data_IF_335018826449
#
_entry.id   IF_335018826449
#
_cell.length_a   1.000
_cell.length_b   1.000
_cell.length_c   1.000
_cell.angle_alpha   90.00
_cell.angle_beta   90.00
_cell.angle_gamma   90.00
#
_symmetry.space_group_name_H-M   'P 1'
#
loop_
_entity.id
_entity.type
_entity.pdbx_description
1 polymer ?
#
# COMPACT_ATOMS: atom_id res chain seq x y z
N UNK A 1 -12.53 -17.07 -1.85
CA UNK A 1 -11.45 -16.24 -1.12
C UNK A 1 -10.49 -17.11 -0.48
N UNK A 2 -9.13 -16.94 -0.43
CA UNK A 2 -7.84 -17.87 -0.34
C UNK A 2 -6.88 -16.77 0.51
N UNK A 3 -6.85 -17.23 1.68
CA UNK A 3 -6.13 -16.46 2.75
C UNK A 3 -5.46 -17.40 3.84
N UNK A 4 -4.12 -16.78 4.23
CA UNK A 4 -2.84 -17.61 4.63
C UNK A 4 -3.25 -17.42 6.86
N UNK A 5 -3.07 -18.73 7.04
CA UNK A 5 -3.08 -18.71 8.33
C UNK A 5 -1.91 -19.16 8.85
N UNK A 6 -1.25 -18.55 9.53
CA UNK A 6 0.26 -19.08 10.27
C UNK A 6 0.12 -19.49 12.14
N UNK A 7 0.81 -20.47 12.34
CA UNK A 7 0.35 -20.27 13.77
C UNK A 7 0.87 -19.70 14.88
N UNK A 8 0.44 -19.44 15.66
CA UNK A 8 0.64 -18.26 16.95
C UNK A 8 0.96 -16.81 16.80
N UNK A 9 0.21 -16.36 15.31
CA UNK A 9 -0.04 -15.03 14.91
C UNK A 9 -0.78 -13.94 16.33
N UNK A 10 -1.43 -14.71 17.11
CA UNK A 10 -2.40 -14.06 18.47
C UNK A 10 -1.22 -13.99 19.51
N UNK A 11 -0.41 -14.14 19.46
CA UNK A 11 0.77 -14.52 20.72
C UNK A 11 1.31 -13.49 21.19
N UNK A 12 0.92 -12.47 21.54
CA UNK A 12 1.75 -11.35 21.96
C UNK A 12 3.10 -11.67 22.86
N UNK A 13 2.96 -13.15 23.28
CA UNK A 13 4.66 -13.57 24.03
C UNK A 13 5.36 -14.13 22.98
N UNK A 14 5.07 -14.68 22.05
CA UNK A 14 5.84 -15.20 20.77
C UNK A 14 6.47 -14.30 19.63
N UNK A 15 5.64 -13.24 19.70
CA UNK A 15 5.92 -12.08 18.38
C UNK A 15 5.56 -11.11 19.50
N UNK A 16 6.54 -10.48 20.39
CA UNK A 16 6.04 -8.85 21.24
C UNK A 16 6.66 -7.60 19.98
N UNK A 17 7.21 -8.16 19.15
CA UNK A 17 8.02 -6.72 18.28
C UNK A 17 6.99 -6.56 17.15
N UNK A 18 6.38 -7.46 16.76
CA UNK A 18 4.85 -7.76 16.00
C UNK A 18 3.63 -6.53 16.81
N UNK A 19 3.79 -7.40 18.05
CA UNK A 19 2.92 -6.32 18.70
C UNK A 19 2.87 -5.23 19.38
N UNK A 20 4.26 -4.79 19.16
CA UNK A 20 4.55 -3.60 19.02
C UNK A 20 3.78 -2.61 18.32
N UNK A 21 4.68 -3.11 17.05
CA UNK A 21 4.30 -2.50 15.66
C UNK A 21 3.03 -2.51 15.72
N UNK A 22 2.12 -3.30 15.96
CA UNK A 22 0.74 -2.91 15.91
C UNK A 22 0.52 -2.00 16.83
N UNK A 23 0.85 -1.86 18.42
CA UNK A 23 0.50 -0.61 18.98
C UNK A 23 0.62 0.29 19.00
N UNK A 24 1.65 0.28 18.18
CA UNK A 24 2.47 2.04 17.41
C UNK A 24 0.96 2.36 16.33
N UNK A 25 0.99 1.54 15.40
CA UNK A 25 0.08 1.80 14.03
C UNK A 25 -1.23 2.26 14.88
N UNK A 26 -2.02 1.57 15.72
CA UNK A 26 -3.23 1.89 16.63
C UNK A 26 -3.24 3.02 17.24
N UNK A 27 -2.10 3.60 18.06
CA UNK A 27 -1.94 5.00 18.45
C UNK A 27 -1.55 5.77 17.42
N UNK A 28 -1.54 5.68 16.55
CA UNK A 28 -0.71 7.04 15.53
C UNK A 28 -2.21 6.91 14.92
N UNK A 29 -3.04 5.83 14.64
CA UNK A 29 -4.66 6.18 14.23
C UNK A 29 -5.40 6.54 15.29
N UNK A 30 -5.01 6.29 16.34
CA UNK A 30 -6.43 6.96 17.16
C UNK A 30 -6.00 8.57 17.32
N UNK A 31 -4.44 8.70 17.67
CA UNK A 31 -4.44 10.35 17.75
C UNK A 31 -4.83 10.82 16.79
N UNK A 32 -4.42 10.66 15.29
CA UNK A 32 -4.51 11.17 14.16
C UNK A 32 -6.11 11.47 13.53
N UNK A 33 -7.08 10.53 14.10
CA UNK A 33 -8.54 10.27 14.19
C UNK A 33 -9.07 11.59 14.92
N UNK A 34 -8.23 11.78 16.54
CA UNK A 34 -8.92 12.73 17.32
C UNK A 34 -8.17 13.99 16.93
N UNK A 35 -7.51 14.17 15.91
CA UNK A 35 -6.65 15.62 15.89
C UNK A 35 -7.46 15.86 14.43
N UNK A 36 -7.54 14.85 13.10
CA UNK A 36 -8.16 15.28 11.81
C UNK A 36 -9.73 15.54 12.59
N UNK A 37 -10.69 15.07 13.19
CA UNK A 37 -12.02 15.27 13.33
C UNK A 37 -12.48 16.16 12.74
N UNK A 38 -11.99 17.72 12.97
CA UNK A 38 -12.39 19.04 12.57
C UNK A 38 -11.85 19.75 11.02
N UNK A 39 -10.59 18.97 11.10
CA UNK A 39 -9.89 19.44 9.52
C UNK A 39 -10.67 18.61 8.50
N UNK A 40 -11.24 17.03 8.95
CA UNK A 40 -11.60 16.17 7.62
C UNK A 40 -13.18 16.31 7.46
N UNK A 41 -13.54 16.93 8.33
CA UNK A 41 -15.11 17.77 7.85
C UNK A 41 -15.10 18.90 7.05
N UNK A 42 -14.22 19.98 7.39
CA UNK A 42 -13.94 21.02 6.55
C UNK A 42 -13.38 20.98 5.39
N UNK A 43 -12.40 20.00 4.95
CA UNK A 43 -12.06 19.81 3.83
C UNK A 43 -12.80 18.75 3.12
N UNK A 44 -13.88 17.85 3.51
CA UNK A 44 -15.05 17.98 2.56
C UNK A 44 -15.52 18.46 2.21
N UNK A 45 -15.96 19.34 3.48
CA UNK A 45 -17.12 20.38 2.97
C UNK A 45 -16.62 21.12 1.68
N UNK A 46 -15.38 21.67 1.64
CA UNK A 46 -14.50 22.43 0.67
C UNK A 46 -14.61 21.85 -0.82
N UNK A 47 -13.53 20.47 -0.38
CA UNK A 47 -13.47 19.44 -1.73
C UNK A 47 -14.71 19.09 -2.25
N UNK A 48 -15.73 19.53 -1.72
CA UNK A 48 -17.33 18.95 -2.33
C UNK A 48 -18.20 20.29 -2.48
N UNK A 49 -17.18 21.03 -2.00
CA UNK A 49 -18.31 23.11 -2.79
C UNK A 49 -18.51 22.82 -4.03
N UNK A 50 -19.75 22.67 -4.54
CA UNK A 50 -20.31 22.39 -5.70
C UNK A 50 -19.54 23.84 -6.99
N UNK A 51 -19.38 25.13 -5.87
CA UNK A 51 -18.85 26.10 -6.57
C UNK A 51 -17.46 26.00 -6.75
N UNK A 52 -17.03 25.54 -5.56
CA UNK A 52 -15.18 25.42 -5.86
C UNK A 52 -15.42 24.39 -6.77
N UNK A 53 -15.76 23.10 -7.11
CA UNK A 53 -15.55 22.19 -8.30
C UNK A 53 -15.80 22.37 -9.92
N UNK A 54 -16.69 23.79 -9.61
CA UNK A 54 -17.19 23.88 -10.80
C UNK A 54 -16.03 24.81 -11.47
N UNK A 55 -15.87 26.12 -10.91
CA UNK A 55 -14.95 27.08 -11.22
C UNK A 55 -13.55 26.37 -11.49
N UNK A 56 -13.19 25.29 -10.31
CA UNK A 56 -11.78 24.67 -10.96
C UNK A 56 -12.01 23.56 -12.12
N UNK A 57 -13.29 23.44 -12.17
CA UNK A 57 -13.29 22.62 -13.45
C UNK A 57 -12.98 23.22 -14.90
N UNK A 58 -13.52 24.58 -15.05
CA UNK A 58 -13.56 25.10 -15.74
C UNK A 58 -12.46 26.00 -15.99
N UNK A 59 -11.39 26.29 -14.52
CA UNK A 59 -10.31 26.83 -14.55
C UNK A 59 -9.32 25.57 -15.11
N UNK A 60 -9.07 24.32 -14.94
CA UNK A 60 -8.65 23.15 -15.58
C UNK A 60 -8.85 22.99 -16.86
N UNK A 61 -10.30 22.97 -17.12
CA UNK A 61 -10.26 22.68 -19.15
C UNK A 61 -9.52 23.68 -19.82
N UNK A 62 -9.85 25.04 -19.05
CA UNK A 62 -9.12 26.12 -20.00
C UNK A 62 -7.47 25.94 -20.12
N UNK A 63 -6.85 25.43 -18.83
CA UNK A 63 -5.56 25.21 -18.51
C UNK A 63 -4.89 23.92 -19.61
N UNK A 64 -5.81 23.49 -19.59
CA UNK A 64 -5.83 21.99 -20.43
C UNK A 64 -5.37 22.51 -22.10
N UNK A 65 -6.15 23.46 -22.52
CA UNK A 65 -6.58 24.00 -24.01
C UNK A 65 -4.84 24.25 -24.18
N UNK A 66 -4.50 24.67 -23.50
CA UNK A 66 -2.89 25.33 -23.43
C UNK A 66 -2.05 24.65 -23.81
N UNK A 67 -2.08 23.61 -22.82
CA UNK A 67 -1.00 22.55 -22.83
C UNK A 67 -1.19 20.93 -23.37
N UNK A 68 -1.36 21.04 -24.53
CA UNK A 68 -1.07 19.87 -25.11
C UNK A 68 -0.15 18.54 -25.20
N UNK A 69 0.69 18.51 -24.18
CA UNK A 69 1.65 17.37 -24.41
C UNK A 69 1.46 16.78 -23.00
N UNK A 70 1.01 16.83 -21.99
CA UNK A 70 1.43 16.06 -20.82
C UNK A 70 -0.12 15.42 -20.07
N UNK A 71 -1.27 15.64 -20.74
CA UNK A 71 -2.34 14.92 -20.02
C UNK A 71 -2.30 13.60 -20.51
N UNK A 72 -3.09 12.80 -19.55
CA UNK A 72 -3.74 11.62 -19.80
C UNK A 72 -4.76 11.41 -20.85
N UNK A 73 -4.87 10.48 -21.89
CA UNK A 73 -5.81 10.85 -23.01
C UNK A 73 -7.05 10.81 -22.96
N UNK A 74 -7.69 9.91 -21.61
CA UNK A 74 -9.15 10.06 -21.05
C UNK A 74 -9.12 11.67 -20.73
N UNK A 75 -8.45 12.72 -20.36
CA UNK A 75 -8.50 13.94 -19.46
C UNK A 75 -8.68 14.53 -20.36
N UNK A 76 -7.81 14.40 -21.72
CA UNK A 76 -8.23 15.10 -22.92
C UNK A 76 -9.33 14.69 -23.79
N UNK A 77 -9.85 13.65 -24.10
CA UNK A 77 -11.17 13.14 -24.35
C UNK A 77 -12.77 14.16 -23.72
N UNK A 78 -12.54 14.02 -22.31
CA UNK A 78 -13.05 14.76 -21.42
C UNK A 78 -13.54 16.00 -21.64
N UNK A 79 -11.98 16.57 -21.36
CA UNK A 79 -11.90 18.00 -21.99
C UNK A 79 -12.20 18.67 -23.85
N UNK A 80 -12.60 17.85 -24.22
CA UNK A 80 -13.04 17.83 -25.77
C UNK A 80 -13.93 17.80 -26.37
N UNK A 81 -14.72 17.04 -25.10
CA UNK A 81 -16.17 16.52 -25.29
C UNK A 81 -17.15 18.07 -25.34
N UNK A 82 -17.16 18.83 -24.99
CA UNK A 82 -17.51 19.79 -24.79
C UNK A 82 -19.09 20.21 -24.50
N UNK A 83 -19.33 19.48 -23.19
CA UNK A 83 -20.36 19.32 -22.49
C UNK A 83 -20.04 20.37 -21.48
N UNK A 84 -21.18 21.46 -21.78
CA UNK A 84 -21.64 22.39 -21.00
C UNK A 84 -22.56 22.13 -19.54
N UNK A 85 -22.72 21.15 -19.39
CA UNK A 85 -23.04 20.29 -18.09
C UNK A 85 -22.54 20.47 -17.18
N UNK A 86 -22.95 20.65 -15.89
CA UNK A 86 -22.50 21.31 -14.02
C UNK A 86 -22.03 19.85 -13.83
N UNK A 87 -21.98 18.76 -13.80
CA UNK A 87 -21.20 17.30 -14.15
C UNK A 87 -20.32 17.19 -14.43
N UNK A 88 -20.13 17.99 -15.84
CA UNK A 88 -18.95 17.87 -16.37
C UNK A 88 -17.95 18.79 -15.45
N UNK A 89 -17.91 19.79 -15.49
CA UNK A 89 -17.27 20.99 -14.58
C UNK A 89 -16.71 20.09 -13.08
N UNK A 90 -17.65 19.57 -12.59
CA UNK A 90 -17.45 19.03 -11.48
C UNK A 90 -16.60 18.02 -11.66
N UNK A 91 -16.89 17.03 -12.14
CA UNK A 91 -15.90 15.92 -12.44
C UNK A 91 -14.17 16.31 -13.22
N UNK A 92 -14.50 17.57 -14.04
CA UNK A 92 -13.29 18.07 -13.97
C UNK A 92 -12.70 18.52 -12.83
N UNK A 93 -13.25 19.15 -12.25
CA UNK A 93 -12.55 19.98 -10.66
C UNK A 93 -11.96 18.82 -9.52
N UNK A 94 -12.86 17.66 -9.69
CA UNK A 94 -11.95 16.65 -8.83
C UNK A 94 -10.83 15.77 -10.01
N UNK A 95 -11.13 15.90 -11.18
CA UNK A 95 -9.41 15.48 -11.87
C UNK A 95 -8.52 16.76 -11.46
N UNK A 96 -8.74 18.04 -11.14
CA UNK A 96 -7.39 18.36 -11.33
C UNK A 96 -7.20 18.67 -10.40
N UNK A 97 -7.50 17.80 -9.28
CA UNK A 97 -6.76 17.80 -7.78
C UNK A 97 -5.14 16.92 -8.53
N UNK A 98 -5.81 15.97 -9.21
CA UNK A 98 -4.79 14.89 -9.28
C UNK A 98 -3.08 15.55 -10.47
N UNK A 99 -3.45 16.92 -10.51
CA UNK A 99 -2.46 17.10 -11.53
C UNK A 99 -1.75 18.56 -10.66
N UNK A 100 -1.04 18.21 -10.29
CA UNK A 100 0.07 18.89 -9.36
C UNK A 100 0.47 19.80 -10.67
N UNK A 101 1.17 19.82 -11.14
CA UNK A 101 0.93 21.15 -12.42
C UNK A 101 0.38 22.26 -12.24
N UNK A 102 -0.72 21.81 -12.29
CA UNK A 102 -1.99 22.87 -12.32
C UNK A 102 -2.09 23.48 -11.09
N UNK A 103 -2.20 22.62 -10.10
CA UNK A 103 -2.83 22.87 -8.44
C UNK A 103 -1.62 23.92 -8.21
N UNK A 104 -0.38 23.90 -8.79
CA UNK A 104 0.92 24.75 -8.07
C UNK A 104 0.86 25.89 -9.46
N UNK A 105 0.46 25.77 -10.32
CA UNK A 105 0.48 26.91 -11.00
C UNK A 105 -0.82 27.62 -11.98
N UNK A 106 -2.14 27.25 -12.25
CA UNK A 106 -3.09 28.21 -12.40
C UNK A 106 -3.41 28.49 -11.17
N UNK A 107 -3.25 28.61 -10.07
CA UNK A 107 -3.23 29.74 -9.14
C UNK A 107 -2.50 31.71 -9.46
N UNK A 108 -1.33 30.86 -9.62
CA UNK A 108 -0.33 32.22 -10.49
C UNK A 108 -0.64 32.43 -11.86
N UNK A 109 -1.69 31.89 -12.86
CA UNK A 109 -2.43 32.48 -13.99
C UNK A 109 -3.34 33.26 -14.21
N UNK A 110 -3.80 34.05 -15.20
CA UNK A 110 -5.44 34.44 -15.78
C UNK A 110 -5.90 33.83 -16.46
N UNK A 111 -6.17 32.50 -16.15
CA UNK A 111 -6.89 31.08 -16.97
C UNK A 111 -8.49 31.62 -16.92
N UNK A 112 -9.01 32.70 -16.28
CA UNK A 112 -10.06 32.85 -15.95
C UNK A 112 -11.13 34.13 -15.99
N UNK A 113 -11.70 35.11 -16.99
CA UNK A 113 -12.20 36.18 -17.24
C UNK A 113 -12.80 36.33 -15.89
N UNK A 114 -13.92 35.66 -15.32
CA UNK A 114 -14.31 36.14 -13.88
C UNK A 114 -13.65 36.24 -12.51
N UNK A 115 -13.28 37.59 -12.22
CA UNK A 115 -13.05 37.83 -11.54
C UNK A 115 -13.11 37.24 -10.08
N UNK A 116 -14.12 37.55 -9.73
CA UNK A 116 -14.82 37.25 -9.01
C UNK A 116 -14.92 35.84 -7.95
N UNK A 117 -15.47 35.36 -9.13
CA UNK A 117 -15.29 33.65 -8.95
C UNK A 117 -13.95 32.96 -8.91
N UNK A 118 -13.03 33.92 -9.39
CA UNK A 118 -11.36 33.31 -9.43
C UNK A 118 -11.18 33.65 -8.25
N UNK A 119 -11.28 34.50 -7.49
CA UNK A 119 -10.78 34.99 -6.32
C UNK A 119 -10.78 34.15 -5.38
N UNK A 120 -12.66 34.12 -4.89
CA UNK A 120 -12.79 33.35 -4.07
C UNK A 120 -12.52 31.35 -4.05
N UNK A 121 -12.52 30.87 -5.56
CA UNK A 121 -11.82 29.70 -6.14
C UNK A 121 -10.35 29.91 -5.08
N UNK A 122 -9.75 30.89 -5.28
CA UNK A 122 -8.10 30.58 -5.14
C UNK A 122 -7.99 30.88 -2.91
N UNK A 123 -9.02 31.65 -2.89
CA UNK A 123 -9.25 31.56 -1.27
C UNK A 123 -9.19 30.40 -0.83
N UNK A 124 -10.64 29.38 -1.30
CA UNK A 124 -10.82 28.24 -0.73
C UNK A 124 -9.72 26.94 -1.19
N UNK A 125 -8.83 26.86 -2.43
CA UNK A 125 -7.13 26.45 -2.45
C UNK A 125 -6.57 26.48 -1.60
N UNK A 126 -6.26 28.10 -1.08
CA UNK A 126 -5.46 28.46 0.11
C UNK A 126 -5.61 27.73 1.11
N UNK A 127 -7.23 27.58 1.82
CA UNK A 127 -7.73 27.30 2.90
C UNK A 127 -7.47 25.50 3.02
N UNK A 128 -7.75 25.14 1.92
CA UNK A 128 -7.25 23.73 1.66
C UNK A 128 -6.13 23.18 1.78
N UNK A 129 -5.13 23.85 1.14
CA UNK A 129 -3.38 24.13 1.17
C UNK A 129 -3.24 23.94 2.88
N UNK A 130 -3.87 25.05 3.01
CA UNK A 130 -3.71 25.03 4.89
C UNK A 130 -3.74 23.69 5.61
N UNK A 131 -5.21 23.24 5.87
CA UNK A 131 -6.04 22.21 6.09
C UNK A 131 -4.87 20.83 6.06
N UNK A 132 -4.54 20.45 4.74
CA UNK A 132 -3.85 19.46 4.38
C UNK A 132 -2.26 19.73 5.03
N UNK A 133 -1.95 21.27 5.07
CA UNK A 133 -0.53 20.62 5.76
C UNK A 133 -0.40 20.80 7.45
N UNK A 134 -1.78 20.92 8.01
CA UNK A 134 -1.80 20.25 9.50
C UNK A 134 -2.57 18.93 9.05
N UNK A 135 -3.27 18.67 8.39
CA UNK A 135 -3.49 16.96 8.36
C UNK A 135 -2.56 15.95 8.33
N UNK A 136 -2.61 14.71 9.53
CA UNK A 136 -2.27 13.78 9.76
C UNK A 136 -1.58 12.93 8.57
N UNK A 137 -2.04 13.07 7.28
CA UNK A 137 -1.17 12.10 6.08
C UNK A 137 -0.39 13.19 5.75
N UNK A 138 -0.67 13.85 5.43
CA UNK A 138 0.46 14.71 4.79
C UNK A 138 1.65 15.30 5.81
N UNK A 139 1.05 15.29 7.35
CA UNK A 139 2.11 15.74 8.55
C UNK A 139 3.21 13.96 8.04
N UNK A 140 2.88 12.98 8.26
CA UNK A 140 3.56 11.93 8.40
C UNK A 140 3.77 11.37 7.05
N UNK A 141 2.92 11.14 6.16
CA UNK A 141 3.05 10.66 4.64
C UNK A 141 4.21 11.21 3.58
N UNK A 142 4.35 10.32 3.12
CA UNK A 142 6.06 10.96 1.50
C UNK A 142 5.09 11.32 0.89
N UNK A 143 5.12 12.89 0.57
CA UNK A 143 4.60 13.42 -0.86
C UNK A 143 5.34 14.00 -1.71
N UNK A 144 5.70 15.10 -1.90
CA UNK A 144 6.51 15.85 -3.09
C UNK A 144 7.83 16.81 -2.41
N UNK A 145 7.48 16.67 -1.66
CA UNK A 145 8.86 17.01 -0.78
C UNK A 145 9.62 15.89 0.03
N UNK A 146 10.72 15.67 -1.07
CA UNK A 146 11.44 14.35 -0.67
C UNK A 146 12.54 14.58 0.74
N UNK A 147 12.69 16.42 0.77
CA UNK A 147 13.38 16.50 1.60
C UNK A 147 13.21 16.42 3.37
N UNK A 148 12.31 16.09 3.86
CA UNK A 148 11.60 15.70 5.10
C UNK A 148 11.93 13.94 5.25
N UNK A 149 13.19 13.94 6.05
CA UNK A 149 13.19 12.53 6.09
C UNK A 149 12.33 11.66 6.82
N UNK A 150 11.77 12.26 8.01
CA UNK A 150 11.16 11.78 8.98
C UNK A 150 9.91 11.26 8.57
N UNK A 151 9.51 11.77 7.31
CA UNK A 151 8.24 10.75 6.38
C UNK A 151 8.44 9.92 5.59
N UNK A 152 9.69 9.25 5.57
CA UNK A 152 10.42 8.12 5.02
C UNK A 152 9.93 6.85 6.20
N UNK A 153 9.98 7.17 7.36
CA UNK A 153 9.78 5.81 8.42
C UNK A 153 8.18 6.40 8.80
N UNK A 154 7.69 7.90 9.35
CA UNK A 154 6.55 7.76 9.76
C UNK A 154 5.15 7.59 9.10
N UNK A 155 5.27 7.40 7.33
CA UNK A 155 4.14 6.97 6.82
C UNK A 155 3.90 5.58 6.84
N UNK A 156 4.68 4.70 7.11
CA UNK A 156 4.16 3.11 7.85
C UNK A 156 3.48 3.42 9.05
N UNK A 157 3.10 4.38 9.69
CA UNK A 157 2.50 4.22 10.88
C UNK A 157 0.94 4.89 10.61
N UNK A 158 1.06 5.79 9.50
CA UNK A 158 -0.34 6.55 9.17
C UNK A 158 -1.12 5.29 8.45
N UNK A 159 -2.43 5.38 8.25
CA UNK A 159 -2.95 5.18 7.66
C UNK A 159 -4.36 6.37 7.45
N UNK A 160 -5.28 6.23 6.10
CA UNK A 160 -6.20 6.71 5.50
C UNK A 160 -7.63 6.65 6.67
N UNK A 161 -7.69 5.26 6.95
CA UNK A 161 -8.82 4.35 7.05
C UNK A 161 -8.79 3.52 7.92
N UNK A 162 -10.26 3.35 9.01
CA UNK A 162 -10.02 2.41 10.01
C UNK A 162 -9.79 0.62 9.51
N UNK A 163 -10.74 0.37 7.94
CA UNK A 163 -10.38 -0.75 6.62
C UNK A 163 -8.82 -0.68 6.44
N UNK A 164 -8.52 0.14 5.80
CA UNK A 164 -6.55 0.75 5.61
C UNK A 164 -6.08 0.11 6.92
N UNK A 165 -6.54 0.29 8.02
CA UNK A 165 -5.55 -0.06 9.37
C UNK A 165 -5.82 -1.06 9.32
N UNK A 166 -7.14 -2.31 9.34
CA UNK A 166 -7.41 -3.21 9.77
C UNK A 166 -6.41 -4.42 8.66
N UNK A 167 -6.86 -4.15 7.85
CA UNK A 167 -6.09 -5.06 6.47
C UNK A 167 -4.35 -5.01 6.92
N UNK A 168 -3.86 -3.98 6.97
CA UNK A 168 -2.63 -4.04 7.12
C UNK A 168 -2.08 -4.71 8.35
N UNK A 169 -3.17 -4.32 9.71
CA UNK A 169 -3.11 -4.98 10.63
C UNK A 169 -2.87 -6.53 10.52
N UNK A 170 -3.79 -7.13 9.87
CA UNK A 170 -4.21 -8.14 10.25
C UNK A 170 -2.71 -9.05 9.08
N UNK A 171 -2.63 -8.50 8.22
CA UNK A 171 -1.21 -9.09 7.33
C UNK A 171 0.05 -8.78 8.35
N UNK A 172 0.23 -8.33 9.39
CA UNK A 172 1.07 -7.87 10.09
C UNK A 172 1.55 -8.56 10.85
N UNK A 173 -0.30 -9.22 11.86
CA UNK A 173 -0.30 -10.18 12.54
C UNK A 173 0.36 -11.13 12.16
N UNK A 174 -0.09 -11.93 11.04
CA UNK A 174 0.36 -13.44 10.62
C UNK A 174 1.67 -13.16 9.87
N UNK A 175 2.49 -12.34 9.09
CA UNK A 175 3.37 -12.27 8.87
C UNK A 175 4.24 -11.92 9.67
N UNK A 176 4.28 -10.96 10.24
CA UNK A 176 5.09 -10.27 11.33
C UNK A 176 5.73 -11.19 12.44
N UNK A 177 4.19 -11.79 12.79
CA UNK A 177 4.64 -12.61 14.16
C UNK A 177 5.81 -14.42 13.54
N UNK A 178 5.04 -14.35 12.38
CA UNK A 178 5.98 -15.79 11.80
C UNK A 178 7.42 -15.29 11.41
N UNK A 179 7.68 -14.25 10.77
CA UNK A 179 9.28 -13.84 10.65
C UNK A 179 9.81 -13.43 11.99
N UNK A 180 9.01 -12.91 12.51
CA UNK A 180 9.69 -12.75 14.24
C UNK A 180 10.23 -13.85 14.78
N UNK A 181 9.43 -14.95 14.56
CA UNK A 181 9.56 -16.41 14.89
C UNK A 181 11.33 -17.10 14.36
N UNK A 182 11.09 -16.24 13.41
CA UNK A 182 12.77 -16.93 12.06
C UNK A 182 13.74 -16.24 12.64
N UNK A 183 13.38 -14.74 12.73
CA UNK A 183 14.54 -13.85 12.81
C UNK A 183 15.13 -13.00 13.90
N UNK A 184 14.14 -13.57 14.69
CA UNK A 184 13.88 -12.46 16.36
C UNK A 184 13.04 -11.17 15.89
N UNK A 185 13.14 -10.65 16.89
CA UNK A 185 12.09 -8.94 17.14
C UNK A 185 13.25 -8.25 16.47
N UNK A 186 14.38 -8.36 17.00
CA UNK A 186 15.28 -6.70 16.58
C UNK A 186 15.91 -6.86 14.91
N UNK A 187 15.35 -8.37 14.45
CA UNK A 187 15.60 -8.60 12.78
C UNK A 187 14.02 -8.01 12.04
N UNK A 188 13.28 -8.56 13.23
CA UNK A 188 11.58 -8.37 12.45
C UNK A 188 11.59 -5.88 12.43
N UNK A 189 11.98 -6.06 13.57
CA UNK A 189 11.63 -4.32 13.49
C UNK A 189 12.90 -3.66 12.56
N UNK A 190 14.08 -4.47 11.68
CA UNK A 190 15.22 -3.68 11.26
C UNK A 190 14.56 -3.76 9.53
N UNK A 191 14.11 -4.91 9.62
CA UNK A 191 13.48 -5.33 8.07
C UNK A 191 11.93 -4.34 7.66
N UNK A 192 11.22 -4.62 8.90
CA UNK A 192 9.71 -3.73 8.82
C UNK A 192 10.57 -2.19 8.50
N UNK A 193 11.40 -1.33 8.82
CA UNK A 193 11.85 0.36 8.47
C UNK A 193 12.52 0.16 7.48
N UNK A 194 13.52 -1.13 7.01
CA UNK A 194 13.82 -0.64 5.63
C UNK A 194 13.27 -1.42 4.30
N UNK A 195 12.55 -1.73 4.84
CA UNK A 195 11.68 -2.39 3.46
C UNK A 195 10.60 -1.30 3.00
N UNK A 196 10.01 -0.74 4.18
CA UNK A 196 9.41 0.51 4.13
C UNK A 196 10.04 1.51 3.61
N UNK A 197 10.78 1.96 3.66
CA UNK A 197 12.15 3.10 2.99
C UNK A 197 12.29 2.92 2.09
N UNK A 198 12.58 1.41 1.28
CA UNK A 198 12.84 1.30 0.29
C UNK A 198 11.50 1.47 -0.62
N UNK A 199 10.61 0.79 -0.32
CA UNK A 199 9.13 0.76 -0.91
C UNK A 199 8.60 2.52 -0.58
N UNK A 200 8.99 3.56 -0.10
CA UNK A 200 8.37 4.92 -0.34
C UNK A 200 9.42 5.38 -1.51
N UNK A 201 11.04 5.05 -1.18
CA UNK A 201 11.87 5.30 -2.40
C UNK A 201 11.80 4.73 -3.78
N UNK A 202 10.91 3.46 -4.13
CA UNK A 202 10.77 2.71 -5.07
C UNK A 202 9.67 3.59 -5.87
N UNK A 203 8.39 3.48 -4.76
CA UNK A 203 7.26 4.59 -4.94
C UNK A 203 7.48 5.79 -5.84
N UNK A 204 8.59 6.47 -5.42
CA UNK A 204 8.63 8.04 -5.81
C UNK A 204 9.18 7.86 -6.99
N UNK A 205 10.23 6.73 -6.81
CA UNK A 205 11.38 6.45 -9.08
C UNK A 205 10.36 6.08 -9.61
N UNK A 206 9.05 4.94 -9.07
CA UNK A 206 7.97 4.75 -10.51
C UNK A 206 7.06 5.69 -10.63
N UNK A 207 6.49 6.57 -9.86
CA UNK A 207 5.23 7.08 -10.02
C UNK A 207 6.20 8.98 -10.04
N UNK A 208 7.11 9.16 -9.67
CA UNK A 208 7.62 10.18 -9.55
C UNK A 208 7.12 11.07 -8.04
N UNK A 209 6.99 12.55 -8.46
CA UNK A 209 6.58 12.94 -6.60
C UNK A 209 5.09 13.22 -7.46
N UNK A 210 4.23 12.95 -5.74
CA UNK A 210 2.82 12.69 -6.18
C UNK A 210 2.04 14.10 -5.02
N UNK A 211 0.92 14.78 -5.36
CA UNK A 211 0.11 15.56 -4.27
C UNK A 211 -0.16 14.81 -3.22
N UNK A 212 -1.00 13.38 -3.37
CA UNK A 212 -1.78 12.54 -2.61
C UNK A 212 -0.31 12.08 -2.27
N UNK A 213 -0.14 11.70 -0.37
CA UNK A 213 1.13 11.38 0.42
C UNK A 213 1.10 9.90 0.41
N UNK A 214 1.84 9.26 0.14
CA UNK A 214 1.91 7.85 0.57
C UNK A 214 1.65 7.57 1.87
N UNK A 215 0.83 6.95 2.25
CA UNK A 215 0.66 6.62 3.47
C UNK A 215 0.38 4.98 3.89
N UNK A 216 0.69 4.19 4.78
CA UNK A 216 0.64 3.07 5.52
C UNK A 216 1.68 2.21 5.42
N UNK A 217 1.47 0.64 6.21
CA UNK A 217 2.59 -0.24 6.17
C UNK A 217 2.62 -0.86 5.45
N UNK A 218 1.60 -0.76 4.47
CA UNK A 218 1.71 -1.97 3.08
C UNK A 218 2.73 -2.41 2.82
N UNK A 219 3.74 -1.43 2.39
CA UNK A 219 4.91 -1.33 1.60
C UNK A 219 6.25 -2.20 2.27
N UNK A 220 6.10 -2.12 3.55
CA UNK A 220 7.12 -2.26 5.03
C UNK A 220 6.65 -4.43 5.23
N UNK A 221 5.05 -3.94 5.29
CA UNK A 221 4.47 -5.79 5.48
C UNK A 221 4.93 -6.54 3.87
N UNK A 222 4.94 -6.20 2.91
CA UNK A 222 5.04 -7.08 1.63
C UNK A 222 6.47 -7.15 1.75
N UNK A 223 7.10 -6.43 2.09
CA UNK A 223 8.61 -6.32 2.15
C UNK A 223 9.06 -8.03 3.21
N UNK A 224 8.10 -7.72 4.47
CA UNK A 224 7.92 -8.61 5.55
C UNK A 224 7.36 -10.18 5.34
N UNK A 225 6.30 -10.07 4.14
CA UNK A 225 6.02 -11.26 3.55
C UNK A 225 7.15 -12.06 2.44
N UNK A 226 7.44 -11.03 1.56
CA UNK A 226 8.58 -11.72 0.88
C UNK A 226 9.89 -12.44 1.64
N UNK A 227 9.96 -11.71 2.39
CA UNK A 227 11.31 -12.27 2.88
C UNK A 227 11.18 -13.80 4.05
N UNK A 228 9.56 -13.23 4.48
CA UNK A 228 9.38 -14.86 5.31
C UNK A 228 9.42 -16.06 4.19
N UNK A 229 8.59 -15.42 3.17
CA UNK A 229 8.46 -16.08 1.73
C UNK A 229 9.91 -17.02 0.72
N UNK A 230 10.57 -16.12 1.54
CA UNK A 230 12.34 -16.55 0.61
C UNK A 230 12.80 -17.81 2.11
N UNK A 231 13.09 -17.26 3.18
CA UNK A 231 13.36 -17.75 4.26
C UNK A 231 13.14 -19.20 4.62
N UNK A 232 11.25 -19.25 4.21
CA UNK A 232 10.52 -20.40 4.36
C UNK A 232 9.98 -21.21 2.86
N UNK A 233 10.63 -21.04 1.93
CA UNK A 233 10.27 -21.06 0.66
C UNK A 233 9.69 -22.53 0.69
N UNK A 234 10.13 -23.67 0.74
CA UNK A 234 9.43 -24.51 0.88
C UNK A 234 8.26 -24.86 2.08
N UNK A 235 8.30 -24.32 3.37
CA UNK A 235 7.24 -24.38 4.55
C UNK A 235 6.02 -24.11 3.96
N UNK A 236 5.17 -25.64 4.46
CA UNK A 236 3.99 -25.78 3.69
C UNK A 236 3.21 -24.37 4.74
N UNK A 237 2.63 -23.32 4.30
CA UNK A 237 1.57 -22.75 4.69
C UNK A 237 0.17 -22.98 4.51
N UNK A 238 -0.81 -22.88 6.03
CA UNK A 238 -2.08 -23.13 5.75
C UNK A 238 -2.60 -21.96 5.31
N UNK A 239 -3.57 -22.21 3.96
CA UNK A 239 -4.81 -21.46 3.23
C UNK A 239 -6.47 -21.40 4.23
N UNK A 240 -6.82 -20.88 3.97
CA UNK A 240 -8.43 -20.74 4.72
C UNK A 240 -9.02 -20.45 2.91
N UNK A 241 -9.77 -21.44 2.50
CA UNK A 241 -10.63 -21.00 1.39
C UNK A 241 -12.16 -21.14 1.60
N UNK A 242 -12.83 -20.12 1.21
CA UNK A 242 -14.06 -19.88 0.96
C UNK A 242 -15.03 -19.66 0.00
N UNK A 243 -15.41 -20.87 -0.09
CA UNK A 243 -16.32 -19.73 -1.60
C UNK A 243 -17.80 -19.48 -1.57
N UNK A 244 -17.81 -18.35 -0.49
CA UNK A 244 -19.13 -17.72 -0.15
C UNK A 244 -20.42 -18.79 -0.48
N UNK A 245 -20.61 -20.07 -0.34
CA UNK A 245 -22.01 -20.98 -0.86
C UNK A 245 -22.44 -21.27 1.05
N UNK A 246 -23.59 -21.94 0.59
CA UNK A 246 -24.00 -22.26 2.36
C UNK A 246 -24.22 -23.71 2.31
N UNK A 247 -23.26 -24.36 1.70
CA UNK A 247 -22.25 -25.71 1.74
C UNK A 247 -21.44 -25.97 2.45
N UNK A 248 -21.50 -27.33 3.20
CA UNK A 248 -20.42 -27.32 4.23
C UNK A 248 -19.20 -27.84 3.60
N UNK A 249 -19.10 -28.05 2.29
CA UNK A 249 -17.72 -27.84 1.79
C UNK A 249 -17.26 -26.59 0.97
N UNK A 250 -17.76 -25.69 1.02
CA UNK A 250 -18.14 -24.55 0.96
C UNK A 250 -16.42 -23.19 1.52
N UNK A 251 -16.12 -24.44 2.86
CA UNK A 251 -14.84 -23.52 3.64
C UNK A 251 -13.88 -24.96 3.79
N UNK A 252 -12.29 -24.74 3.56
CA UNK A 252 -11.57 -25.75 4.06
C UNK A 252 -10.20 -25.14 4.05
N UNK A 253 -9.70 -26.28 4.40
CA UNK A 253 -7.88 -25.66 4.56
C UNK A 253 -7.33 -26.34 3.14
N UNK A 254 -6.11 -25.66 2.78
CA UNK A 254 -5.37 -25.95 1.71
C UNK A 254 -3.84 -25.31 1.63
N UNK A 255 -3.40 -26.50 1.43
CA UNK A 255 -1.38 -25.89 1.78
C UNK A 255 -0.78 -25.89 0.87
N UNK A 256 0.08 -24.85 0.49
CA UNK A 256 0.97 -24.53 -0.45
C UNK A 256 2.06 -24.38 0.35
N UNK A 257 2.97 -23.93 -0.47
CA UNK A 257 4.38 -24.10 -0.37
C UNK A 257 4.56 -22.39 0.22
N UNK A 258 5.47 -21.70 1.17
CA UNK A 258 5.14 -20.34 1.30
C UNK A 258 5.88 -19.54 0.42
N UNK A 259 6.60 -20.05 -0.92
CA UNK A 259 6.96 -18.77 -1.99
C UNK A 259 5.47 -18.48 -2.80
N UNK A 260 4.21 -19.51 -2.28
CA UNK A 260 2.70 -19.13 -3.47
C UNK A 260 2.38 -17.40 -2.70
N UNK A 261 3.08 -17.39 -1.49
CA UNK A 261 2.49 -16.07 -0.75
C UNK A 261 3.39 -14.82 -1.68
N UNK A 262 4.31 -14.98 -1.84
CA UNK A 262 5.02 -13.76 -2.68
C UNK A 262 4.90 -13.72 -4.29
N UNK A 263 4.80 -15.03 -5.12
CA UNK A 263 3.85 -15.00 -6.34
C UNK A 263 2.40 -14.13 -6.26
N UNK A 264 1.88 -14.99 -5.51
CA UNK A 264 0.52 -14.83 -5.69
C UNK A 264 0.53 -12.21 -5.57
N UNK A 265 1.22 -12.57 -4.24
CA UNK A 265 1.11 -11.02 -4.13
C UNK A 265 1.56 -10.35 -5.44
N UNK A 266 3.13 -10.56 -5.56
CA UNK A 266 3.84 -10.17 -7.06
C UNK A 266 3.26 -9.86 -7.76
N UNK A 267 2.01 -10.97 -8.46
CA UNK A 267 1.09 -11.08 -9.49
C UNK A 267 -0.24 -10.11 -9.68
N UNK A 268 -0.41 -10.16 -8.04
CA UNK A 268 -1.73 -8.92 -8.11
C UNK A 268 -1.35 -7.48 -8.18
N UNK A 269 -0.15 -7.20 -7.03
CA UNK A 269 0.40 -5.76 -7.58
C UNK A 269 0.90 -5.43 -8.84
N UNK A 270 1.32 -6.38 -9.69
CA UNK A 270 1.81 -6.26 -11.06
C UNK A 270 0.67 -5.61 -11.44
N UNK A 271 0.20 -6.22 -11.55
CA UNK A 271 -1.27 -6.45 -12.59
C UNK A 271 -2.14 -5.12 -12.28
N UNK A 272 -2.54 -4.68 -10.82
CA UNK A 272 -2.55 -3.55 -9.85
C UNK A 272 -1.79 -2.02 -10.48
N UNK A 273 -0.32 -2.15 -10.80
CA UNK A 273 0.13 -1.00 -11.69
C UNK A 273 0.24 -1.27 -12.86
N UNK A 274 -0.42 -2.45 -13.81
CA UNK A 274 0.36 -2.11 -15.10
C UNK A 274 -1.86 -1.67 -15.54
N UNK A 275 -2.53 -2.07 -14.78
CA UNK A 275 -4.26 -1.55 -14.72
C UNK A 275 -3.97 0.04 -14.23
N UNK A 276 -3.15 0.88 -13.51
CA UNK A 276 -3.49 2.24 -13.70
C UNK A 276 -4.30 2.77 -12.17
N UNK A 277 -4.36 1.66 -11.63
CA UNK A 277 -5.03 1.59 -10.53
C UNK A 277 -5.54 2.26 -9.27
N UNK A 278 -3.90 2.46 -9.37
CA UNK A 278 -3.18 3.66 -8.94
C UNK A 278 -3.98 5.65 -8.92
N UNK A 279 -4.26 5.53 -9.81
CA UNK A 279 -4.65 6.51 -10.66
C UNK A 279 -6.12 7.48 -10.10
N UNK A 280 -6.82 5.91 -9.74
CA UNK A 280 -8.02 5.97 -9.39
C UNK A 280 -8.73 5.99 -7.65
N UNK A 281 -7.18 6.56 -7.34
CA UNK A 281 -7.20 6.70 -5.52
C UNK A 281 -7.21 4.97 -4.96
N UNK A 282 -6.49 4.16 -5.56
CA UNK A 282 -6.27 3.01 -5.14
C UNK A 282 -5.10 2.57 -4.44
N UNK A 283 -4.95 1.45 -4.27
CA UNK A 283 -3.65 0.74 -3.51
C UNK A 283 -2.43 1.49 -3.87
N UNK A 284 -1.05 1.83 -3.78
CA UNK A 284 0.30 2.12 -4.33
C UNK A 284 0.79 1.10 -4.42
N UNK A 285 0.93 0.54 -5.71
CA UNK A 285 1.31 -1.15 -5.66
C UNK A 285 2.32 -0.94 -5.95
N UNK A 286 3.06 0.01 -6.18
CA UNK A 286 4.34 0.49 -6.86
C UNK A 286 5.34 0.31 -5.14
N UNK A 287 4.39 0.81 -4.32
CA UNK A 287 5.45 0.97 -2.83
C UNK A 287 5.35 -0.49 -2.46
N UNK A 288 4.31 -1.74 -2.93
CA UNK A 288 4.54 -2.91 -2.49
C UNK A 288 5.37 -3.60 -3.53
N UNK A 289 5.39 -3.76 -4.61
CA UNK A 289 6.26 -4.07 -5.42
C UNK A 289 7.96 -3.37 -4.64
N UNK A 290 8.20 -2.68 -4.02
CA UNK A 290 8.88 -2.05 -3.96
C UNK A 290 9.50 -3.12 -2.44
N UNK A 291 8.90 -3.07 -1.54
CA UNK A 291 8.74 -3.43 -0.26
C UNK A 291 9.00 -5.25 -0.41
N UNK A 292 8.62 -6.12 -1.37
CA UNK A 292 8.55 -7.45 -2.08
C UNK A 292 10.04 -7.76 -2.70
N UNK A 293 10.64 -6.65 -3.22
CA UNK A 293 12.01 -6.75 -4.08
C UNK A 293 12.78 -6.61 -2.98
N UNK A 294 12.72 -5.80 -1.57
CA UNK A 294 13.98 -5.43 -0.92
C UNK A 294 13.67 -6.28 0.56
N UNK A 295 12.64 -7.09 0.53
CA UNK A 295 12.33 -8.05 1.84
C UNK A 295 12.49 -9.58 0.60
N UNK A 296 12.66 -9.66 -0.41
CA UNK A 296 12.91 -10.70 -0.97
C UNK A 296 14.67 -10.90 -0.92
N UNK A 297 15.28 -9.53 -1.27
CA UNK A 297 17.31 -9.37 -1.40
C UNK A 297 17.56 -9.89 -0.02
N UNK A 298 16.51 -9.07 0.58
CA UNK A 298 17.09 -9.40 2.55
C UNK A 298 16.89 -10.97 2.88
N UNK A 299 16.18 -11.38 2.86
CA UNK A 299 15.59 -12.93 2.68
C UNK A 299 17.07 -13.53 2.06
N UNK A 300 17.15 -13.73 0.60
CA UNK A 300 18.55 -14.26 -0.15
C UNK A 300 19.88 -13.99 1.17
N UNK A 301 20.01 -12.34 1.42
CA UNK A 301 21.05 -12.06 2.36
C UNK A 301 21.42 -13.24 3.10
N UNK A 302 20.09 -13.05 4.15
CA UNK A 302 20.25 -13.57 5.22
C UNK A 302 20.14 -14.95 4.78
N UNK A 303 19.76 -15.36 4.23
CA UNK A 303 19.99 -17.31 3.71
C UNK A 303 21.21 -17.55 3.40
N UNK A 304 21.97 -16.70 2.57
CA UNK A 304 23.67 -16.69 2.06
C UNK A 304 24.23 -16.35 3.70
N UNK A 305 24.52 -15.39 4.20
CA UNK A 305 24.96 -15.19 5.74
C UNK A 305 24.58 -16.78 6.42
N UNK A 306 23.49 -17.36 6.85
CA UNK A 306 23.31 -18.41 7.39
C UNK A 306 24.15 -19.87 6.97
N UNK A 307 24.23 -20.02 5.81
CA UNK A 307 24.62 -20.56 5.36
C UNK A 307 26.15 -21.08 5.85
N UNK A 308 26.75 -19.55 6.18
CA UNK A 308 27.90 -19.96 6.65
C UNK A 308 28.20 -19.96 7.93
N UNK A 309 27.47 -19.03 8.72
CA UNK A 309 27.46 -18.91 10.15
C UNK A 309 26.65 -19.61 10.99
N UNK A 310 25.54 -20.20 10.65
CA UNK A 310 24.35 -21.05 11.33
C UNK A 310 23.71 -22.02 10.46
N UNK A 311 24.47 -22.90 9.82
CA UNK A 311 24.03 -23.74 9.01
C UNK A 311 22.76 -24.70 9.55
N UNK A 312 22.38 -25.02 10.72
CA UNK A 312 21.17 -25.48 11.40
C UNK A 312 19.99 -24.58 11.30
N UNK A 313 19.54 -23.17 11.27
CA UNK A 313 19.10 -22.43 11.07
C UNK A 313 18.15 -22.60 9.06
N UNK A 314 18.86 -23.11 8.32
CA UNK A 314 18.24 -23.53 7.20
C UNK A 314 17.77 -24.63 7.16
N UNK A 315 17.95 -25.70 8.19
CA UNK A 315 17.75 -27.25 8.49
C UNK A 315 16.04 -26.65 9.23
N UNK A 316 15.61 -25.62 9.12
CA UNK A 316 13.84 -25.82 8.92
C UNK A 316 13.19 -26.45 7.75
N UNK A 317 13.96 -27.11 6.86
CA UNK A 317 13.42 -27.76 6.19
C UNK A 317 12.07 -28.50 6.74
N UNK A 318 12.74 -29.08 8.13
CA UNK A 318 12.28 -30.36 8.82
C UNK A 318 11.10 -30.86 9.87
N UNK A 319 11.00 -29.70 9.94
CA UNK A 319 9.44 -29.35 11.01
C UNK A 319 8.43 -30.12 10.53
N UNK A 320 8.02 -31.15 9.48
CA UNK A 320 7.15 -31.54 8.74
C UNK A 320 7.34 -32.99 10.04
N UNK A 321 6.33 -33.08 10.55
CA UNK A 321 6.17 -34.95 11.07
C UNK A 321 5.53 -35.64 9.75
N UNK A 322 6.11 -36.71 10.22
CA UNK A 322 5.81 -37.48 8.70
C UNK A 322 3.78 -37.68 8.64
N UNK A 323 3.09 -37.90 9.97
CA UNK A 323 1.55 -37.04 9.62
C UNK A 323 1.37 -35.79 8.90
N UNK A 324 1.83 -34.65 8.53
CA UNK A 324 1.42 -34.17 8.17
C UNK A 324 1.50 -33.92 6.26
N UNK A 325 3.08 -35.08 6.06
CA UNK A 325 2.84 -35.60 4.70
C UNK A 325 1.19 -36.38 3.88
N UNK A 326 1.11 -37.02 4.75
CA UNK A 326 -0.51 -37.83 4.74
C UNK A 326 -1.60 -36.93 4.09
N UNK A 327 -1.71 -35.27 4.63
CA UNK A 327 -2.49 -35.03 4.38
C UNK A 327 -2.21 -33.88 3.10
N UNK A 328 -1.12 -34.88 2.31
CA UNK A 328 -0.83 -33.80 0.71
C UNK A 328 -0.38 -34.85 -0.34
N UNK A 329 -1.58 -34.87 -0.88
CA UNK A 329 -1.85 -35.88 -2.33
C UNK A 329 -0.62 -35.40 -3.21
N UNK A 330 -0.97 -34.16 -3.57
CA UNK A 330 -0.07 -32.89 -4.52
C UNK A 330 1.45 -33.13 -4.21
N UNK A 331 1.88 -33.10 -2.90
CA UNK A 331 3.24 -32.70 -2.50
C UNK A 331 3.77 -34.89 -2.75
N UNK A 332 2.92 -35.39 -2.42
CA UNK A 332 3.46 -36.93 -1.87
C UNK A 332 3.95 -37.29 -3.48
N UNK A 333 2.96 -36.50 -4.84
CA UNK A 333 3.32 -37.04 -6.35
C UNK A 333 4.54 -36.06 -6.55
N UNK A 334 4.68 -35.08 -6.21
CA UNK A 334 6.18 -33.99 -6.45
C UNK A 334 7.10 -34.96 -6.00
N UNK A 335 7.44 -35.50 -4.69
CA UNK A 335 8.18 -36.50 -4.11
C UNK A 335 8.94 -37.42 -4.57
N UNK A 336 7.34 -38.20 -5.36
CA UNK A 336 7.74 -39.51 -5.82
C UNK A 336 8.12 -39.33 -6.85
N UNK A 337 7.62 -38.20 -7.73
CA UNK A 337 8.83 -37.87 -9.18
C UNK A 337 10.06 -37.97 -9.10
N UNK A 338 10.23 -36.94 -7.64
CA UNK A 338 11.70 -36.66 -8.12
C UNK A 338 12.97 -37.72 -7.22
N UNK A 339 12.09 -38.94 -6.51
CA UNK A 339 12.59 -40.47 -6.51
C UNK A 339 13.21 -41.16 -7.23
N UNK A 340 12.01 -41.77 -7.91
CA UNK A 340 12.38 -41.92 -9.57
C UNK A 340 12.83 -41.16 -10.55
N UNK A 341 13.32 -39.70 -10.78
CA UNK A 341 14.75 -39.35 -11.61
C UNK A 341 15.74 -39.33 -11.24
N UNK A 342 16.41 -39.66 -9.70
CA UNK A 342 17.63 -40.54 -9.41
C UNK A 342 17.92 -41.78 -9.30
#
# INVERSE_FOLDING_TARGET
MIFPILRGFLSYRRAPITWLIFILNASVLLWGWSFAWNVNDRLDDLMNDEFFLQTQGHVYENYLKERTTLTPDVVRELASSGASDNQHFRLMGHLAFRDDEFIQEAPKENLFSDHVAVKRWKSQLIEIGELESVHPSFLFGVSKDPVNFRQWVTYIFSHTSGWHFFGNMLFLLIFGAALEEVIGGLGLMVVFVMTGVFAAGFFLFVNGPTTAPLIGASGAISGVMAMYSVLCWNRPTRYVYWYFLPTKDSMGFVYLPAWTILVLWLLGDLAGQLGNLEVMGGVAHAAHLGGDVAGALSGILVMLMWKWTAPQRLRFKDGFTHEMWRLYPFFNWYQTRLRTLK
#
